data_IF_912090703700
#
_entry.id   IF_912090703700
#
_cell.length_a   1.000
_cell.length_b   1.000
_cell.length_c   1.000
_cell.angle_alpha   90.00
_cell.angle_beta   90.00
_cell.angle_gamma   90.00
#
_symmetry.space_group_name_H-M   'P 1'
#
loop_
_entity.id
_entity.type
_entity.pdbx_description
1 polymer ?
#
# COMPACT_ATOMS: atom_id res chain seq x y z
N UNK A 1 -41.16 9.28 -7.96
CA UNK A 1 -40.32 8.99 -6.99
C UNK A 1 -40.10 10.25 -6.33
N UNK A 2 -40.34 9.57 -4.80
CA UNK A 2 -40.38 11.08 -4.03
C UNK A 2 -38.82 11.65 -3.94
N UNK A 3 -38.19 12.65 -4.19
CA UNK A 3 -36.68 13.09 -3.77
C UNK A 3 -36.58 12.63 -2.29
N UNK A 4 -35.58 12.05 -2.48
CA UNK A 4 -34.75 11.50 -1.02
C UNK A 4 -34.86 12.88 -0.40
N UNK A 5 -34.78 12.93 1.51
CA UNK A 5 -34.79 13.67 2.57
C UNK A 5 -33.56 14.50 2.16
N UNK A 6 -33.92 15.67 2.78
CA UNK A 6 -32.32 16.90 2.74
C UNK A 6 -31.45 16.11 3.58
N UNK A 7 -31.59 15.35 4.35
CA UNK A 7 -30.55 14.76 5.01
C UNK A 7 -29.66 13.69 4.44
N UNK A 8 -30.37 12.50 3.73
CA UNK A 8 -30.14 11.66 2.80
C UNK A 8 -29.24 12.21 1.66
N UNK A 9 -29.71 13.40 1.23
CA UNK A 9 -28.59 14.18 0.08
C UNK A 9 -27.28 14.43 1.22
N UNK A 10 -27.54 15.19 2.22
CA UNK A 10 -25.87 15.29 2.88
C UNK A 10 -25.17 14.51 3.42
N UNK A 11 -26.01 13.32 4.01
CA UNK A 11 -25.34 11.51 3.77
C UNK A 11 -24.69 10.97 2.87
N UNK A 12 -25.69 11.28 1.28
CA UNK A 12 -24.82 10.77 0.08
C UNK A 12 -23.86 11.78 -0.11
N UNK A 13 -23.80 12.92 0.10
CA UNK A 13 -22.72 13.82 -0.12
C UNK A 13 -21.44 13.65 0.28
N UNK A 14 -21.70 13.39 2.34
CA UNK A 14 -20.77 13.02 2.54
C UNK A 14 -19.89 11.36 2.37
N UNK A 15 -20.59 10.47 1.98
CA UNK A 15 -20.29 9.58 1.76
C UNK A 15 -19.73 9.32 0.61
N UNK A 16 -19.97 10.00 -0.80
CA UNK A 16 -19.48 9.99 -2.12
C UNK A 16 -17.68 10.92 -1.55
N UNK A 17 -18.02 11.97 -0.73
CA UNK A 17 -16.30 12.91 -0.91
C UNK A 17 -15.48 11.32 0.25
N UNK A 18 -15.91 10.59 1.13
CA UNK A 18 -15.25 9.81 1.84
C UNK A 18 -14.56 8.67 0.99
N UNK A 19 -15.88 8.09 -0.33
CA UNK A 19 -15.18 7.52 -1.07
C UNK A 19 -14.12 7.91 -2.18
N UNK A 20 -14.25 9.11 -1.97
CA UNK A 20 -12.91 9.96 -2.83
C UNK A 20 -11.89 9.91 -2.58
N UNK A 21 -11.62 10.36 -1.42
CA UNK A 21 -10.51 10.29 -0.47
C UNK A 21 -9.74 8.96 -0.37
N UNK A 22 -10.75 7.51 -0.61
CA UNK A 22 -10.29 6.34 0.07
C UNK A 22 -9.80 6.18 -1.83
N UNK A 23 -10.26 6.48 -2.75
CA UNK A 23 -9.65 6.40 -4.08
C UNK A 23 -8.72 7.03 -4.32
N UNK A 24 -8.37 8.49 -3.87
CA UNK A 24 -7.19 9.39 -4.13
C UNK A 24 -6.14 8.22 -3.71
N UNK A 25 -6.22 7.94 -2.05
CA UNK A 25 -5.25 7.50 -1.19
C UNK A 25 -4.82 6.00 -2.01
N UNK A 26 -5.71 4.94 -2.48
CA UNK A 26 -5.62 3.90 -3.58
C UNK A 26 -4.68 4.03 -4.57
N UNK A 27 -4.87 5.28 -5.69
CA UNK A 27 -3.98 5.36 -6.24
C UNK A 27 -2.77 6.19 -5.78
N UNK A 28 -2.62 6.86 -4.92
CA UNK A 28 -1.38 6.53 -4.42
C UNK A 28 -0.30 5.64 -3.76
N UNK A 29 -1.45 4.56 -3.28
CA UNK A 29 -0.67 3.43 -2.59
C UNK A 29 -0.05 2.73 -4.37
N UNK A 30 -1.15 2.58 -5.43
CA UNK A 30 -0.26 1.81 -6.56
C UNK A 30 1.03 2.63 -7.09
N UNK A 31 1.18 3.98 -6.72
CA UNK A 31 2.31 4.22 -7.05
C UNK A 31 3.53 3.94 -6.56
N UNK A 32 3.16 3.53 -5.05
CA UNK A 32 4.36 2.89 -4.61
C UNK A 32 4.65 1.54 -4.78
N UNK A 33 3.70 1.06 -5.04
CA UNK A 33 4.03 -0.58 -5.39
C UNK A 33 4.82 -1.05 -6.50
N UNK A 34 5.97 -1.84 -6.74
CA UNK A 34 6.32 -2.45 -7.96
C UNK A 34 6.18 -2.16 -9.16
N UNK A 35 6.55 -1.39 -9.77
CA UNK A 35 6.16 -1.64 -11.64
C UNK A 35 5.62 -3.02 -12.18
N UNK A 36 4.89 -3.30 -13.18
CA UNK A 36 4.19 -4.49 -13.88
C UNK A 36 4.31 -5.32 -12.43
N UNK A 37 3.71 -5.29 -11.48
CA UNK A 37 3.03 -5.82 -10.47
C UNK A 37 1.16 -6.04 -10.63
N UNK A 38 1.30 -7.81 -10.52
CA UNK A 38 -0.73 -7.70 -10.48
C UNK A 38 -1.23 -7.03 -9.74
N UNK A 39 -0.43 -6.85 -8.52
CA UNK A 39 -1.43 -6.16 -7.51
C UNK A 39 -1.18 -4.88 -7.65
N UNK A 40 -0.46 -4.16 -8.07
CA UNK A 40 -0.75 -2.94 -8.69
C UNK A 40 -1.74 -2.58 -9.76
N UNK A 41 -1.57 -3.02 -10.56
CA UNK A 41 -2.70 -3.05 -12.04
C UNK A 41 -4.15 -3.54 -11.56
N UNK A 42 -4.37 -4.50 -10.48
CA UNK A 42 -5.70 -4.77 -9.76
C UNK A 42 -5.89 -3.37 -8.66
N UNK A 43 -4.69 -3.06 -8.20
CA UNK A 43 -5.44 -1.86 -7.32
C UNK A 43 -5.97 -0.26 -8.39
N UNK A 44 -4.87 0.07 -9.48
CA UNK A 44 -5.15 0.51 -10.14
C UNK A 44 -6.32 0.50 -11.07
N UNK A 45 -7.09 -0.65 -11.58
CA UNK A 45 -8.04 -1.40 -12.28
C UNK A 45 -9.38 -0.81 -11.03
N UNK A 46 -9.26 -1.38 -9.96
CA UNK A 46 -10.55 -0.93 -8.66
C UNK A 46 -10.40 0.68 -8.41
N UNK A 47 -9.65 1.47 -8.80
CA UNK A 47 -9.20 3.12 -8.64
C UNK A 47 -10.44 3.37 -9.77
N UNK A 48 -9.93 2.55 -11.15
CA UNK A 48 -10.49 3.69 -11.99
C UNK A 48 -11.82 3.23 -12.18
N UNK A 49 -12.68 1.79 -11.52
CA UNK A 49 -13.78 1.38 -11.61
C UNK A 49 -14.35 2.26 -10.56
N UNK A 50 -13.78 2.36 -9.68
CA UNK A 50 -14.50 3.87 -8.53
C UNK A 50 -14.66 4.78 -8.99
N UNK A 51 -13.88 5.47 -9.57
CA UNK A 51 -14.13 6.66 -10.01
C UNK A 51 -15.59 6.52 -11.09
N UNK A 52 -15.42 6.00 -12.03
CA UNK A 52 -17.12 5.54 -12.82
C UNK A 52 -17.89 5.61 -11.46
N UNK A 53 -17.93 4.86 -10.85
CA UNK A 53 -18.77 4.62 -9.51
C UNK A 53 -19.39 5.99 -8.90
N UNK A 54 -18.25 6.42 -8.29
CA UNK A 54 -18.39 7.50 -8.07
C UNK A 54 -18.71 9.04 -8.73
N UNK A 55 -18.67 8.96 -9.92
CA UNK A 55 -19.36 9.29 -11.42
C UNK A 55 -20.58 9.27 -11.28
N UNK A 56 -21.00 8.55 -11.43
CA UNK A 56 -22.48 7.68 -11.41
C UNK A 56 -23.19 7.97 -10.40
N UNK A 57 -22.93 7.82 -8.77
CA UNK A 57 -23.33 8.54 -7.42
C UNK A 57 -23.71 10.04 -7.56
N UNK A 58 -22.49 10.65 -8.57
CA UNK A 58 -23.06 12.17 -7.91
C UNK A 58 -24.18 12.43 -8.83
N UNK A 59 -24.24 11.71 -9.90
CA UNK A 59 -25.45 12.11 -10.89
C UNK A 59 -26.88 11.91 -10.21
N UNK A 60 -26.97 10.28 -9.33
CA UNK A 60 -27.91 10.23 -8.99
C UNK A 60 -28.45 10.56 -7.95
N UNK A 61 -27.16 11.77 -7.00
CA UNK A 61 -27.50 12.26 -5.61
C UNK A 61 -28.89 12.77 -5.17
N UNK A 62 -28.98 13.29 -6.52
CA UNK A 62 -30.39 14.01 -6.16
C UNK A 62 -31.69 13.75 -6.06
N UNK A 63 -31.64 12.48 -7.04
CA UNK A 63 -32.59 11.44 -7.13
C UNK A 63 -32.55 10.67 -6.30
N UNK A 64 -31.42 10.00 -6.02
CA UNK A 64 -31.63 8.68 -5.59
C UNK A 64 -30.83 8.69 -4.63
N UNK A 65 -30.81 9.10 -3.52
CA UNK A 65 -29.48 9.38 -2.71
C UNK A 65 -28.88 8.22 -1.65
N UNK A 66 -29.69 7.95 -1.22
CA UNK A 66 -30.11 6.36 -0.48
C UNK A 66 -28.99 5.34 -1.31
N UNK A 67 -29.42 5.31 -2.75
CA UNK A 67 -28.63 4.75 -3.75
C UNK A 67 -27.07 5.24 -4.02
N UNK A 68 -27.11 6.34 -4.53
CA UNK A 68 -25.87 7.09 -4.58
C UNK A 68 -24.79 6.57 -3.18
N UNK A 69 -25.38 6.60 -1.92
CA UNK A 69 -24.56 6.30 -0.67
C UNK A 69 -23.96 5.24 -0.89
N UNK A 70 -25.10 4.09 -0.60
CA UNK A 70 -24.84 2.90 -0.67
C UNK A 70 -23.68 2.22 -2.17
N UNK A 71 -23.84 3.25 -3.17
CA UNK A 71 -22.88 3.15 -4.32
C UNK A 71 -21.45 3.34 -4.03
N UNK A 72 -21.18 4.76 -3.39
CA UNK A 72 -20.04 5.25 -2.98
C UNK A 72 -19.56 4.26 -1.50
N UNK A 73 -20.44 4.10 -0.72
CA UNK A 73 -19.90 2.70 0.50
C UNK A 73 -19.20 1.33 -0.20
N UNK A 74 -19.80 0.76 -1.49
CA UNK A 74 -19.47 -0.38 -2.00
C UNK A 74 -17.56 0.29 -2.96
N UNK A 75 -17.83 0.98 -3.32
CA UNK A 75 -16.68 1.07 -3.91
C UNK A 75 -15.35 1.63 -3.13
N UNK A 76 -15.81 2.26 -1.85
CA UNK A 76 -14.93 2.61 -1.02
C UNK A 76 -14.87 1.05 -0.33
N UNK A 77 -15.45 -0.06 0.04
CA UNK A 77 -15.16 -1.26 0.47
C UNK A 77 -14.36 -1.86 -0.43
N UNK A 78 -14.46 -1.86 -1.97
CA UNK A 78 -13.69 -2.72 -2.50
C UNK A 78 -12.15 -2.22 -2.94
N UNK A 79 -12.00 -0.97 -2.58
CA UNK A 79 -11.08 -0.27 -2.39
C UNK A 79 -9.84 -0.53 -1.38
N UNK A 80 -10.66 -0.82 -0.55
CA UNK A 80 -10.05 -1.26 1.23
C UNK A 80 -9.60 -2.99 0.87
N UNK A 81 -10.56 -3.29 0.34
CA UNK A 81 -10.52 -4.79 0.23
C UNK A 81 -8.93 -5.12 -0.58
N UNK A 82 -9.15 -4.57 -2.05
CA UNK A 82 -7.96 -4.31 -2.93
C UNK A 82 -6.87 -3.96 -1.89
N UNK A 83 -6.47 -3.09 -1.22
CA UNK A 83 -5.67 -2.50 -0.71
C UNK A 83 -5.16 -3.34 0.69
N UNK A 84 -5.83 -3.99 0.78
CA UNK A 84 -4.79 -5.24 2.00
C UNK A 84 -4.52 -6.34 1.28
N UNK A 85 -4.94 -6.73 -0.16
CA UNK A 85 -3.87 -7.62 -0.81
C UNK A 85 -3.20 -6.94 -1.49
N UNK A 86 -2.97 -6.09 -1.76
CA UNK A 86 -1.71 -5.40 -2.70
C UNK A 86 -0.36 -5.16 -1.64
N UNK A 87 -0.18 -4.72 -0.55
CA UNK A 87 0.40 -4.97 0.12
C UNK A 87 1.41 -5.94 0.92
N UNK A 88 2.54 -5.62 1.12
CA UNK A 88 3.86 -6.80 1.80
C UNK A 88 2.65 -6.82 3.25
N UNK A 89 2.77 -8.12 3.69
CA UNK A 89 1.90 -8.92 4.63
C UNK A 89 2.68 -8.85 5.70
N UNK A 90 3.25 -8.33 7.11
CA UNK A 90 4.03 -8.52 8.18
C UNK A 90 4.04 -9.93 8.27
N UNK A 91 5.51 -10.36 8.40
CA UNK A 91 5.77 -11.49 8.55
C UNK A 91 4.84 -12.02 10.20
N UNK A 92 4.60 -12.82 10.45
CA UNK A 92 3.48 -12.73 11.43
C UNK A 92 1.82 -12.44 11.55
N UNK A 93 1.60 -11.83 10.74
CA UNK A 93 0.21 -10.89 10.66
C UNK A 93 -0.93 -12.06 10.35
N UNK A 94 -1.30 -13.18 10.32
CA UNK A 94 -2.39 -13.81 10.57
C UNK A 94 -3.58 -13.08 11.38
N UNK A 95 -3.99 -12.00 11.58
CA UNK A 95 -4.62 -11.66 12.46
C UNK A 95 -4.96 -10.07 12.43
N UNK A 96 -6.21 -9.67 11.93
CA UNK A 96 -7.35 -8.66 12.20
C UNK A 96 -6.88 -7.25 11.16
N UNK A 97 -6.22 -7.26 10.76
CA UNK A 97 -6.12 -6.23 9.91
C UNK A 97 -7.71 -5.61 9.01
N UNK A 98 -8.64 -6.38 9.04
CA UNK A 98 -10.01 -6.00 8.39
C UNK A 98 -10.94 -6.07 9.53
N UNK A 99 -11.15 -6.09 10.41
CA UNK A 99 -12.44 -6.70 11.55
C UNK A 99 -12.41 -5.13 12.69
N UNK A 100 -11.32 -4.22 12.69
CA UNK A 100 -11.43 -3.58 14.10
C UNK A 100 -11.56 -2.06 14.02
N UNK A 101 -11.87 -2.10 12.70
CA UNK A 101 -11.84 -0.26 12.01
C UNK A 101 -13.18 0.07 11.93
N UNK A 102 -14.54 -0.40 11.92
CA UNK A 102 -15.78 -0.29 12.15
C UNK A 102 -16.34 -0.90 12.82
N UNK A 103 -16.39 -0.13 14.42
CA UNK A 103 -17.60 -0.13 14.97
C UNK A 103 -19.29 -0.97 14.29
N UNK A 104 -19.52 -2.58 14.43
CA UNK A 104 -20.76 -2.44 13.55
C UNK A 104 -21.68 -1.39 13.77
N UNK A 105 -22.18 -0.40 15.08
CA UNK A 105 -22.59 0.57 15.34
C UNK A 105 -22.39 1.42 14.64
N UNK A 106 -20.98 1.80 13.83
CA UNK A 106 -20.75 3.08 13.61
C UNK A 106 -21.13 3.47 12.25
N UNK A 107 -22.02 4.98 12.01
CA UNK A 107 -22.39 5.57 10.84
C UNK A 107 -21.23 5.06 9.94
N UNK A 108 -22.10 4.84 8.27
CA UNK A 108 -21.74 4.73 7.00
C UNK A 108 -20.47 5.67 7.17
N UNK A 109 -20.68 6.88 6.87
CA UNK A 109 -19.98 8.13 7.26
C UNK A 109 -18.36 8.02 7.99
N UNK A 110 -18.85 7.28 9.12
CA UNK A 110 -17.17 6.88 10.14
C UNK A 110 -16.34 6.02 9.25
N UNK A 111 -17.31 4.45 8.82
CA UNK A 111 -17.03 3.61 8.84
C UNK A 111 -15.78 3.94 6.83
N UNK A 112 -16.63 4.93 6.36
CA UNK A 112 -16.28 5.59 4.91
C UNK A 112 -14.94 6.14 5.78
N UNK A 113 -14.93 7.13 6.73
CA UNK A 113 -13.81 7.73 7.16
C UNK A 113 -12.26 6.62 7.69
N UNK A 114 -12.93 5.64 8.77
CA UNK A 114 -11.91 5.05 8.84
C UNK A 114 -11.25 3.81 7.91
N UNK A 115 -11.76 3.71 6.88
CA UNK A 115 -11.26 3.26 5.51
C UNK A 115 -10.20 3.94 5.05
N UNK A 116 -10.66 5.21 4.85
CA UNK A 116 -9.47 6.12 4.20
C UNK A 116 -8.80 5.89 4.80
N UNK A 117 -8.29 6.22 6.75
CA UNK A 117 -7.07 6.26 7.34
C UNK A 117 -6.67 4.70 7.43
N UNK A 118 -6.59 3.83 7.01
CA UNK A 118 -6.53 2.74 7.05
C UNK A 118 -5.44 2.88 5.76
N UNK A 119 -6.20 2.77 4.06
CA UNK A 119 -5.32 2.87 3.11
C UNK A 119 -4.16 4.34 3.19
N UNK A 120 -4.30 5.38 4.14
CA UNK A 120 -3.07 6.06 4.59
C UNK A 120 -1.89 5.28 5.29
N UNK A 121 -2.64 4.77 6.16
CA UNK A 121 -1.59 3.59 7.03
C UNK A 121 -0.57 2.91 5.92
N UNK A 122 -1.72 2.14 4.91
CA UNK A 122 -0.85 1.56 4.75
C UNK A 122 -0.20 1.68 3.67
N UNK A 123 -0.58 3.51 2.66
CA UNK A 123 0.73 3.73 2.34
C UNK A 123 1.82 3.95 3.08
N UNK A 124 1.52 4.52 3.74
CA UNK A 124 2.81 4.99 5.00
C UNK A 124 3.78 3.60 4.79
N UNK A 125 3.47 2.41 5.02
CA UNK A 125 4.14 1.41 5.38
C UNK A 125 4.78 1.13 4.02
N UNK A 126 4.03 1.02 2.93
CA UNK A 126 4.63 0.80 1.46
C UNK A 126 5.88 1.78 1.09
N UNK A 127 5.78 2.97 1.97
CA UNK A 127 6.63 3.97 1.79
C UNK A 127 8.11 3.70 2.19
N UNK A 128 7.64 3.76 3.70
CA UNK A 128 8.95 2.98 4.61
C UNK A 128 9.33 1.71 3.70
N UNK A 129 8.94 0.66 3.50
CA UNK A 129 9.40 -0.95 2.89
C UNK A 129 10.10 0.04 1.61
N UNK A 130 9.89 0.52 1.06
CA UNK A 130 10.92 1.12 -0.64
C UNK A 130 11.58 1.74 -0.41
N UNK A 131 11.44 2.83 0.91
CA UNK A 131 13.00 3.33 1.71
C UNK A 131 14.12 2.41 2.43
N UNK A 132 13.52 1.50 2.63
CA UNK A 132 14.23 0.50 3.12
C UNK A 132 15.16 -1.06 2.11
N UNK A 133 14.45 -0.79 0.95
CA UNK A 133 14.65 -1.71 0.25
C UNK A 133 16.07 -0.82 -0.56
N UNK A 134 15.54 0.15 -0.74
CA UNK A 134 16.53 0.96 -1.36
C UNK A 134 18.05 1.00 -0.48
N UNK A 135 18.10 1.01 0.83
CA UNK A 135 18.80 1.17 1.30
C UNK A 135 19.83 0.12 1.44
N UNK A 136 18.82 -1.17 1.63
CA UNK A 136 19.52 -2.27 1.68
C UNK A 136 20.32 -2.38 0.11
N UNK A 137 19.33 -2.41 -1.01
CA UNK A 137 20.39 -1.93 -2.73
C UNK A 137 21.77 -1.49 -2.53
N UNK A 138 21.58 -0.10 -1.59
CA UNK A 138 22.86 0.86 -1.22
C UNK A 138 23.92 -0.09 -0.84
N UNK A 139 23.42 -0.63 0.50
CA UNK A 139 24.75 -1.19 1.44
C UNK A 139 25.18 -2.60 0.91
N UNK A 140 24.27 -3.28 -0.31
CA UNK A 140 24.70 -4.38 -1.31
C UNK A 140 25.73 -3.73 -2.16
N UNK A 141 25.36 -2.71 -2.94
CA UNK A 141 26.18 -2.04 -4.07
C UNK A 141 27.34 -1.82 -3.71
N UNK A 142 27.55 -1.11 -2.02
CA UNK A 142 28.57 -0.51 -1.49
C UNK A 142 29.20 -1.93 -1.18
N UNK A 143 28.70 -2.99 -0.47
CA UNK A 143 29.53 -4.22 -0.09
C UNK A 143 29.76 -4.76 -1.27
N UNK A 144 29.22 -4.44 -2.84
CA UNK A 144 29.95 -5.86 -3.65
C UNK A 144 30.82 -4.45 -4.73
N UNK A 145 31.29 -3.25 -4.29
CA UNK A 145 32.43 -2.38 -4.80
C UNK A 145 33.43 -2.46 -3.38
N UNK A 146 32.85 -2.65 -1.95
CA UNK A 146 34.14 -2.46 -1.15
C UNK A 146 34.45 -4.32 -0.84
N UNK A 147 33.83 -4.66 -1.33
CA UNK A 147 34.22 -6.60 -0.98
C UNK A 147 35.18 -6.70 -1.82
N UNK A 148 36.30 -7.33 -1.60
CA UNK A 148 37.28 -7.68 -2.00
C UNK A 148 37.06 -8.80 -2.84
N UNK A 149 37.60 -8.39 -4.68
CA UNK A 149 36.80 -10.08 -4.92
C UNK A 149 37.89 -10.61 -4.88
N UNK A 150 37.47 -11.95 -5.63
CA UNK A 150 37.83 -13.30 -4.88
C UNK A 150 39.53 -13.36 -5.63
N UNK A 151 39.77 -12.98 -6.83
CA UNK A 151 41.25 -12.58 -6.66
C UNK A 151 42.34 -11.77 -6.03
N UNK A 152 41.80 -10.68 -4.90
CA UNK A 152 42.42 -10.06 -4.08
C UNK A 152 42.38 -11.03 -2.93
N UNK A 153 41.32 -11.65 -2.18
CA UNK A 153 41.43 -12.39 -1.19
C UNK A 153 42.56 -13.91 -1.14
N UNK A 154 42.51 -14.02 -2.79
CA UNK A 154 43.28 -15.08 -2.68
C UNK A 154 44.87 -14.84 -3.03
N UNK A 155 45.03 -13.80 -3.25
CA UNK A 155 46.61 -12.77 -3.41
C UNK A 155 47.07 -12.61 -1.86
N UNK A 156 46.16 -12.14 -1.02
CA UNK A 156 46.20 -12.01 0.44
C UNK A 156 46.62 -13.11 1.31
N UNK A 157 45.84 -14.32 0.66
CA UNK A 157 46.09 -15.87 1.63
C UNK A 157 47.26 -15.74 1.30
N UNK A 158 47.81 -16.05 -0.17
CA UNK A 158 49.04 -16.60 -0.76
C UNK A 158 49.99 -15.52 0.24
N UNK A 159 50.16 -14.31 0.10
CA UNK A 159 51.52 -13.22 0.92
C UNK A 159 51.14 -14.15 2.22
N UNK A 160 49.75 -14.01 2.79
CA UNK A 160 49.91 -14.70 4.26
C UNK A 160 50.47 -16.02 4.54
N UNK A 161 50.73 -16.79 3.51
CA UNK A 161 51.42 -18.42 3.53
C UNK A 161 52.87 -18.11 3.28
N UNK A 162 53.19 -17.40 2.06
CA UNK A 162 54.90 -16.99 2.42
C UNK A 162 55.16 -16.34 3.51
N UNK A 163 54.64 -15.11 4.03
CA UNK A 163 54.88 -14.67 5.41
C UNK A 163 55.65 -15.90 6.34
N UNK A 164 54.76 -16.92 6.44
CA UNK A 164 54.36 -18.02 7.41
C UNK A 164 55.63 -18.97 7.37
N UNK A 165 55.23 -19.24 5.90
CA UNK A 165 56.50 -19.87 5.47
C UNK A 165 58.12 -19.32 5.34
N UNK A 166 58.68 -18.22 5.21
CA UNK A 166 59.20 -17.48 5.46
C UNK A 166 59.59 -17.35 7.11
N UNK A 167 58.56 -17.67 8.21
CA UNK A 167 59.15 -17.35 9.30
C UNK A 167 59.53 -18.54 9.77
N UNK A 168 59.03 -19.72 9.08
CA UNK A 168 59.23 -20.81 9.48
C UNK A 168 60.90 -22.15 8.98
N UNK A 169 61.29 -20.78 8.09
CA UNK A 169 62.15 -21.21 7.14
C UNK A 169 63.94 -20.39 8.37
N UNK A 170 63.30 -19.29 9.09
CA UNK A 170 64.03 -18.48 9.80
C UNK A 170 64.60 -19.01 11.46
N UNK A 171 63.81 -19.81 11.50
CA UNK A 171 63.97 -21.10 12.61
C UNK A 171 64.94 -21.87 12.56
#
# INVERSE_FOLDING_TARGET
MAAGTREERRDAKRAIAAAKTAEREARKLAKHLPKRTVARARLEAAADEAALDLRAARDERRSSPRRAARRAARSARRLERMSLRAGPRPPGGRGRAGADGARADADAVERAKARAKLLKRRRAQAKQVQKMAKSAAVHTVGQAIAAPTDAERAKDLRKRVERTQREARRD
#
